data_IF_281873085893
#
_entry.id   IF_281873085893
#
_cell.length_a   1.000
_cell.length_b   1.000
_cell.length_c   1.000
_cell.angle_alpha   90.00
_cell.angle_beta   90.00
_cell.angle_gamma   90.00
#
_symmetry.space_group_name_H-M   'P 1'
#
loop_
_entity.id
_entity.type
_entity.pdbx_description
1 polymer ?
#
# COMPACT_ATOMS: atom_id res chain seq x y z
N UNK A 1 -37.62 22.36 36.95
CA UNK A 1 -36.98 22.80 36.09
C UNK A 1 -35.84 21.82 35.77
N UNK A 2 -35.77 20.91 37.32
CA UNK A 2 -34.36 19.73 37.22
C UNK A 2 -35.05 18.91 36.18
N UNK A 3 -36.20 18.31 36.43
CA UNK A 3 -36.91 17.31 35.26
C UNK A 3 -37.05 17.13 33.98
N UNK A 4 -36.71 18.14 33.05
CA UNK A 4 -36.50 18.60 32.20
C UNK A 4 -35.23 18.06 31.48
N UNK A 5 -33.93 18.71 32.25
CA UNK A 5 -32.82 18.24 31.77
C UNK A 5 -32.56 16.33 31.89
N UNK A 6 -33.28 16.02 32.70
CA UNK A 6 -33.14 14.08 32.80
C UNK A 6 -34.23 13.96 32.09
N UNK A 7 -35.34 14.08 31.47
CA UNK A 7 -35.63 14.02 30.17
C UNK A 7 -35.00 14.29 28.78
N UNK A 8 -34.16 14.86 29.02
CA UNK A 8 -33.56 15.17 27.71
C UNK A 8 -32.03 14.73 28.08
N UNK A 9 -31.40 14.62 28.80
CA UNK A 9 -30.17 13.38 29.20
C UNK A 9 -30.85 12.02 28.65
N UNK A 10 -31.79 11.38 29.00
CA UNK A 10 -32.14 10.00 28.95
C UNK A 10 -32.33 9.74 27.07
N UNK A 11 -33.27 10.98 26.45
CA UNK A 11 -33.37 10.89 25.11
C UNK A 11 -31.83 11.38 24.42
N UNK A 12 -30.99 11.68 24.93
CA UNK A 12 -29.96 12.15 24.05
C UNK A 12 -29.02 10.80 24.52
N UNK A 13 -28.87 10.09 25.75
CA UNK A 13 -28.86 8.40 25.83
C UNK A 13 -28.83 7.64 24.91
N UNK A 14 -29.78 7.50 24.70
CA UNK A 14 -30.65 6.49 24.42
C UNK A 14 -30.37 6.90 22.54
N UNK A 15 -30.12 8.19 22.11
CA UNK A 15 -29.23 8.79 20.87
C UNK A 15 -28.09 7.97 20.54
N UNK A 16 -27.08 8.10 22.05
CA UNK A 16 -25.92 7.86 21.71
C UNK A 16 -25.52 6.48 21.70
N UNK A 17 -26.75 5.67 22.42
CA UNK A 17 -26.39 4.35 22.89
C UNK A 17 -26.65 3.97 21.39
N UNK A 18 -27.64 4.21 20.25
CA UNK A 18 -28.23 3.67 18.83
C UNK A 18 -27.35 3.91 17.95
N UNK A 19 -26.50 5.20 18.33
CA UNK A 19 -25.41 5.76 17.29
C UNK A 19 -24.01 4.62 17.89
N UNK A 20 -23.83 4.19 19.11
CA UNK A 20 -22.77 3.71 19.33
C UNK A 20 -22.46 1.98 18.66
N UNK A 21 -24.48 1.66 18.96
CA UNK A 21 -24.44 0.37 18.61
C UNK A 21 -23.97 0.59 17.05
N UNK A 22 -24.97 1.45 15.80
CA UNK A 22 -24.48 1.73 14.65
C UNK A 22 -22.99 1.88 14.49
N UNK A 23 -22.62 2.30 15.29
CA UNK A 23 -20.48 2.27 15.16
C UNK A 23 -19.69 1.13 14.93
N UNK A 24 -20.80 0.28 15.98
CA UNK A 24 -19.99 -1.11 16.42
C UNK A 24 -20.55 -1.73 15.59
N UNK A 25 -21.52 -2.25 14.58
CA UNK A 25 -22.00 -2.66 13.49
C UNK A 25 -20.92 -2.24 12.19
N UNK A 26 -20.59 -0.95 11.75
CA UNK A 26 -20.14 -0.34 10.69
C UNK A 26 -18.60 -0.52 11.07
N UNK A 27 -18.09 -0.73 11.91
CA UNK A 27 -16.71 -0.99 12.11
C UNK A 27 -16.60 -2.30 12.14
N UNK A 28 -17.01 -3.20 12.61
CA UNK A 28 -17.24 -4.85 12.37
C UNK A 28 -17.30 -4.86 10.78
N UNK A 29 -18.31 -4.49 10.25
CA UNK A 29 -18.01 -4.91 8.58
C UNK A 29 -17.14 -4.27 7.94
N UNK A 30 -16.56 -2.92 8.27
CA UNK A 30 -15.35 -2.23 7.30
C UNK A 30 -14.20 -3.31 8.02
N UNK A 31 -13.80 -3.45 9.73
CA UNK A 31 -12.97 -4.75 9.97
C UNK A 31 -13.00 -6.16 9.02
N UNK A 32 -14.47 -6.53 9.14
CA UNK A 32 -14.42 -7.92 8.20
C UNK A 32 -14.28 -7.80 6.56
N UNK A 33 -14.04 -6.79 6.18
CA UNK A 33 -14.57 -6.17 4.52
C UNK A 33 -12.78 -5.87 4.24
N UNK A 34 -12.08 -4.83 5.50
CA UNK A 34 -10.19 -5.29 5.48
C UNK A 34 -9.04 -6.15 5.46
N UNK A 35 -10.00 -7.22 6.55
CA UNK A 35 -9.17 -8.71 6.75
C UNK A 35 -9.68 -9.52 5.41
N UNK A 36 -10.75 -9.41 4.68
CA UNK A 36 -10.89 -10.58 3.95
C UNK A 36 -10.27 -10.25 2.79
N UNK A 37 -10.16 -8.61 2.66
CA UNK A 37 -9.62 -8.18 1.37
C UNK A 37 -7.87 -8.18 1.63
N UNK A 38 -7.30 -8.47 2.96
CA UNK A 38 -6.29 -8.30 3.37
C UNK A 38 -5.68 -10.14 3.22
N UNK A 39 -6.37 -10.94 3.33
CA UNK A 39 -6.44 -12.01 3.27
C UNK A 39 -6.32 -12.27 1.01
N UNK A 40 -7.32 -11.57 0.82
CA UNK A 40 -7.09 -12.09 -0.59
C UNK A 40 -5.95 -11.45 -1.40
N UNK A 41 -5.60 -10.59 -0.75
CA UNK A 41 -4.53 -10.10 -1.50
C UNK A 41 -3.09 -9.99 -1.13
N UNK A 42 -3.15 -11.32 -0.09
CA UNK A 42 -1.95 -11.85 0.42
C UNK A 42 -1.55 -13.44 -0.31
N UNK A 43 -3.09 -13.71 -0.22
CA UNK A 43 -3.12 -15.16 -1.36
C UNK A 43 -2.33 -14.72 -2.76
N UNK A 44 -3.01 -13.67 -3.59
CA UNK A 44 -2.80 -13.11 -4.89
C UNK A 44 -1.33 -12.89 -4.92
N UNK A 45 -0.36 -12.30 -3.97
CA UNK A 45 0.65 -11.94 -3.49
C UNK A 45 1.95 -12.92 -3.75
N UNK A 46 1.29 -13.83 -3.14
CA UNK A 46 1.74 -15.43 -2.80
C UNK A 46 1.73 -16.28 -4.47
N UNK A 47 0.58 -15.88 -4.92
CA UNK A 47 0.68 -16.75 -5.96
C UNK A 47 1.36 -16.07 -7.28
N UNK A 48 1.82 -14.83 -7.03
CA UNK A 48 2.15 -13.81 -7.95
C UNK A 48 3.59 -14.30 -7.15
N UNK A 49 4.37 -14.01 -6.05
CA UNK A 49 5.70 -14.56 -6.12
C UNK A 49 6.27 -15.75 -6.13
N UNK A 50 5.55 -17.03 -6.31
CA UNK A 50 5.94 -17.73 -7.08
C UNK A 50 6.05 -17.93 -8.84
N UNK A 51 5.11 -17.43 -9.01
CA UNK A 51 5.48 -17.04 -10.33
C UNK A 51 6.58 -16.41 -10.75
N UNK A 52 7.31 -15.46 -10.47
CA UNK A 52 7.86 -14.46 -10.41
C UNK A 52 9.14 -15.22 -10.20
N UNK A 53 9.45 -15.87 -9.01
CA UNK A 53 10.48 -17.24 -8.43
C UNK A 53 10.73 -17.70 -9.93
N UNK A 54 9.63 -18.21 -10.54
CA UNK A 54 9.70 -19.36 -11.66
C UNK A 54 10.27 -18.53 -12.93
N UNK A 55 9.59 -17.66 -13.30
CA UNK A 55 10.31 -16.47 -14.04
C UNK A 55 12.19 -16.00 -13.86
N UNK A 56 12.18 -16.16 -12.45
CA UNK A 56 13.73 -15.66 -12.46
C UNK A 56 14.42 -17.11 -13.20
N UNK A 57 13.88 -18.06 -12.53
CA UNK A 57 14.73 -19.10 -12.65
C UNK A 57 14.33 -19.67 -13.88
N UNK A 58 13.76 -19.36 -15.14
CA UNK A 58 13.66 -20.08 -16.47
C UNK A 58 14.74 -18.80 -16.32
N UNK A 59 14.88 -17.58 -16.78
CA UNK A 59 16.02 -16.42 -17.32
C UNK A 59 17.07 -16.84 -17.19
N UNK A 60 17.43 -17.43 -15.66
CA UNK A 60 18.58 -17.56 -15.35
C UNK A 60 19.36 -19.23 -16.28
N UNK A 61 18.14 -19.73 -16.22
CA UNK A 61 18.59 -20.77 -16.73
C UNK A 61 18.77 -20.46 -18.70
N UNK A 62 17.63 -19.79 -18.63
CA UNK A 62 18.25 -19.41 -20.51
C UNK A 62 18.96 -18.79 -20.84
N UNK A 63 19.74 -18.06 -19.74
CA UNK A 63 21.39 -17.15 -19.70
C UNK A 63 22.27 -17.84 -19.54
N UNK A 64 22.34 -19.07 -18.68
CA UNK A 64 22.84 -19.62 -18.19
C UNK A 64 23.65 -20.45 -20.03
N UNK A 65 22.69 -21.35 -20.49
CA UNK A 65 22.74 -21.71 -21.83
C UNK A 65 23.58 -21.30 -22.93
N UNK A 66 22.96 -19.56 -22.74
CA UNK A 66 24.02 -18.82 -23.71
C UNK A 66 25.27 -18.60 -23.10
N UNK A 67 25.58 -18.89 -21.68
CA UNK A 67 27.32 -18.28 -21.47
C UNK A 67 27.72 -19.37 -21.32
N UNK A 68 27.24 -20.93 -21.70
CA UNK A 68 27.79 -22.16 -21.61
C UNK A 68 28.46 -22.75 -20.52
N UNK A 69 27.86 -22.12 -19.22
CA UNK A 69 27.82 -22.37 -18.08
C UNK A 69 26.88 -22.56 -17.00
N UNK A 70 27.06 -23.81 -15.99
CA UNK A 70 25.75 -24.24 -15.30
C UNK A 70 25.03 -23.07 -13.92
N UNK A 71 26.31 -22.22 -13.65
CA UNK A 71 25.87 -21.79 -12.78
C UNK A 71 25.83 -19.58 -12.53
N UNK A 72 26.66 -19.27 -14.24
CA UNK A 72 27.04 -17.98 -14.03
C UNK A 72 25.67 -17.03 -14.66
N UNK A 73 24.59 -17.72 -15.30
CA UNK A 73 23.50 -16.76 -15.60
C UNK A 73 22.71 -16.53 -14.28
N UNK A 74 22.67 -17.82 -12.92
CA UNK A 74 22.06 -16.49 -11.70
C UNK A 74 22.83 -15.56 -11.30
N UNK A 75 24.31 -15.75 -11.41
CA UNK A 75 25.30 -14.87 -10.96
C UNK A 75 24.91 -13.20 -11.06
N UNK A 76 25.01 -13.47 -13.07
CA UNK A 76 24.90 -12.00 -13.62
C UNK A 76 23.26 -11.53 -13.14
N UNK A 77 22.02 -12.25 -13.28
CA UNK A 77 20.73 -12.13 -12.41
C UNK A 77 20.90 -11.86 -11.47
N UNK A 78 21.57 -11.99 -10.61
CA UNK A 78 21.88 -11.53 -9.13
C UNK A 78 22.48 -9.79 -8.72
N UNK A 79 23.46 -10.03 -9.66
CA UNK A 79 24.41 -8.78 -9.80
C UNK A 79 23.31 -7.93 -10.30
N UNK A 80 22.36 -8.17 -11.75
CA UNK A 80 21.70 -7.10 -11.68
C UNK A 80 20.63 -6.34 -10.96
N UNK A 81 19.99 -7.73 -10.66
CA UNK A 81 18.81 -7.00 -9.39
C UNK A 81 19.67 -6.23 -7.97
N UNK A 82 20.85 -6.52 -7.97
CA UNK A 82 21.37 -6.07 -6.78
C UNK A 82 21.80 -4.27 -7.17
N UNK A 83 22.07 -4.13 -8.16
CA UNK A 83 22.50 -3.00 -9.01
C UNK A 83 21.35 -1.88 -9.44
N UNK A 84 20.21 -2.40 -9.65
CA UNK A 84 18.98 -1.93 -9.76
C UNK A 84 18.30 -1.67 -8.30
N UNK A 85 18.22 -1.96 -7.69
CA UNK A 85 17.73 -2.01 -6.00
C UNK A 85 19.15 -1.50 -5.38
N UNK A 86 20.38 -1.03 -5.34
CA UNK A 86 20.66 0.03 -5.35
C UNK A 86 20.80 0.83 -5.97
N UNK A 87 20.22 1.20 -7.10
CA UNK A 87 19.91 2.25 -8.02
C UNK A 87 18.76 2.90 -7.74
N UNK A 88 18.01 1.83 -7.27
CA UNK A 88 16.44 2.42 -6.70
C UNK A 88 16.43 3.07 -4.66
N UNK A 89 17.59 2.76 -4.46
CA UNK A 89 17.85 3.10 -2.61
C UNK A 89 18.47 4.44 -3.52
N UNK A 90 19.67 4.96 -3.97
CA UNK A 90 20.01 6.32 -4.20
C UNK A 90 19.00 6.79 -4.89
N UNK A 91 18.14 6.64 -5.82
CA UNK A 91 17.14 7.46 -6.75
C UNK A 91 15.83 7.92 -5.93
N UNK A 92 15.77 6.77 -4.60
CA UNK A 92 14.57 7.33 -4.25
C UNK A 92 14.09 8.84 -3.42
N UNK A 93 15.44 9.05 -2.95
CA UNK A 93 15.65 10.42 -2.33
C UNK A 93 15.44 11.77 -3.30
N UNK A 94 16.13 11.39 -4.62
CA UNK A 94 15.78 12.29 -5.54
C UNK A 94 14.20 12.18 -5.99
N UNK A 95 13.56 11.32 -6.13
CA UNK A 95 12.22 11.26 -6.90
C UNK A 95 11.31 11.80 -5.56
N UNK A 96 11.63 11.41 -4.27
CA UNK A 96 10.87 12.04 -3.10
C UNK A 96 11.07 13.86 -3.37
N UNK A 97 12.16 14.08 -3.56
CA UNK A 97 12.48 15.48 -3.84
C UNK A 97 11.78 16.18 -4.74
N UNK A 98 11.71 15.01 -5.97
CA UNK A 98 11.15 15.69 -7.51
C UNK A 98 9.54 15.49 -7.35
N UNK A 99 9.05 14.71 -6.83
CA UNK A 99 7.32 14.53 -6.44
C UNK A 99 7.32 15.71 -5.81
N UNK A 100 8.34 15.58 -4.27
CA UNK A 100 7.64 17.43 -3.93
C UNK A 100 7.19 18.77 -4.10
N UNK A 101 8.67 18.88 -5.32
CA UNK A 101 8.79 20.21 -5.75
C UNK A 101 7.99 19.94 -6.89
N UNK A 102 7.17 19.13 -7.55
CA UNK A 102 6.31 18.98 -8.25
C UNK A 102 5.06 19.47 -7.79
N UNK A 103 4.46 18.79 -6.42
CA UNK A 103 3.16 19.01 -5.89
C UNK A 103 3.41 20.71 -5.14
N UNK A 104 4.70 21.33 -4.86
CA UNK A 104 4.59 22.89 -4.36
C UNK A 104 4.48 23.29 -6.03
N UNK A 105 4.84 22.97 -6.46
CA UNK A 105 4.60 24.23 -7.76
C UNK A 105 2.97 24.19 -8.12
N UNK A 106 2.37 22.72 -8.36
CA UNK A 106 0.93 22.63 -8.43
C UNK A 106 -0.05 23.50 -7.79
N UNK A 107 0.92 23.73 -6.32
CA UNK A 107 -0.07 24.44 -5.76
C UNK A 107 0.26 25.73 -5.78
N UNK A 108 1.25 26.39 -5.78
CA UNK A 108 1.43 27.39 -6.15
C UNK A 108 0.72 28.21 -7.08
N UNK A 109 0.56 27.72 -8.54
CA UNK A 109 0.07 27.38 -9.70
C UNK A 109 -1.42 27.94 -9.11
N UNK A 110 -1.88 27.52 -8.39
CA UNK A 110 -3.49 27.68 -7.50
C UNK A 110 -3.68 28.97 -7.16
N UNK A 111 -2.77 29.43 -6.42
CA UNK A 111 -2.68 30.93 -5.90
C UNK A 111 -2.87 31.59 -6.84
N UNK A 112 -1.96 31.72 -7.64
CA UNK A 112 -1.86 33.27 -8.96
C UNK A 112 -2.89 33.17 -10.08
N UNK A 113 -3.52 31.83 -9.87
CA UNK A 113 -4.78 31.84 -10.43
C UNK A 113 -6.47 32.63 -9.78
N UNK A 114 -5.64 32.99 -8.76
CA UNK A 114 -7.04 33.93 -7.55
C UNK A 114 -7.09 35.14 -7.67
N UNK A 115 -5.80 35.57 -8.00
CA UNK A 115 -5.45 37.38 -7.51
C UNK A 115 -5.62 37.98 -9.12
#
# INVERSE_FOLDING_TARGET
MLNQLEEIKDTLFKYFETRIDLFKIETRSKIEQAVVSAVYAALVLSIVLVIVILLVILLGTFLNKWLQSDYLGYVILLGVFIVKLVLWLVLKDKWMQMLRNLIVRFSQIKEDKQA
#
